data_IF_378097635481
#
_entry.id   IF_378097635481
#
_cell.length_a   1.000
_cell.length_b   1.000
_cell.length_c   1.000
_cell.angle_alpha   90.00
_cell.angle_beta   90.00
_cell.angle_gamma   90.00
#
_symmetry.space_group_name_H-M   'P 1'
#
loop_
_entity.id
_entity.type
_entity.pdbx_description
1 polymer ?
#
# COMPACT_ATOMS: atom_id res chain seq x y z
N UNK A 1 -1.56 15.51 -8.53
CA UNK A 1 -3.06 14.61 -7.90
C UNK A 1 -3.03 15.42 -6.50
N UNK A 2 -2.38 14.96 -5.28
CA UNK A 2 -2.50 15.54 -4.22
C UNK A 2 -2.95 17.15 -4.06
N UNK A 3 -1.47 17.43 -4.51
CA UNK A 3 -1.22 19.01 -4.25
C UNK A 3 -2.30 19.90 -4.83
N UNK A 4 -3.31 19.39 -6.13
CA UNK A 4 -3.61 20.15 -6.91
C UNK A 4 -5.35 19.53 -6.28
N UNK A 5 -5.67 18.62 -5.55
CA UNK A 5 -7.15 18.20 -4.96
C UNK A 5 -7.27 18.67 -3.81
N UNK A 6 -6.13 18.72 -2.89
CA UNK A 6 -6.32 19.57 -1.93
C UNK A 6 -7.29 20.88 -1.04
N UNK A 7 -7.04 21.64 -2.17
CA UNK A 7 -7.44 23.03 -2.14
C UNK A 7 -9.49 22.60 -2.33
N UNK A 8 -9.79 21.41 -3.25
CA UNK A 8 -10.73 21.27 -3.72
C UNK A 8 -11.73 20.59 -3.06
N UNK A 9 -11.00 19.05 -2.61
CA UNK A 9 -11.95 18.27 -1.21
C UNK A 9 -11.09 18.36 -0.49
N UNK A 10 -12.13 19.77 0.33
CA UNK A 10 -11.64 20.17 1.95
C UNK A 10 -12.81 19.19 2.63
N UNK A 11 -12.46 19.38 3.89
CA UNK A 11 -13.30 18.50 4.78
C UNK A 11 -14.16 18.45 5.13
N UNK A 12 -15.33 20.19 4.95
CA UNK A 12 -16.69 20.46 5.10
C UNK A 12 -17.24 20.01 4.04
N UNK A 13 -16.90 20.29 3.17
CA UNK A 13 -17.80 20.00 1.98
C UNK A 13 -17.51 18.91 0.90
N UNK A 14 -16.84 17.79 1.09
CA UNK A 14 -16.04 16.72 0.68
C UNK A 14 -15.44 15.61 1.94
N UNK A 15 -16.30 15.54 2.71
CA UNK A 15 -15.76 14.09 3.88
C UNK A 15 -14.85 12.86 3.32
N UNK A 16 -15.55 12.56 2.88
CA UNK A 16 -15.17 10.90 1.73
C UNK A 16 -14.38 11.65 0.79
N UNK A 17 -13.95 12.38 0.03
CA UNK A 17 -13.09 13.07 -0.88
C UNK A 17 -11.49 13.28 0.29
N UNK A 18 -11.85 13.83 1.57
CA UNK A 18 -10.75 14.12 1.85
C UNK A 18 -10.51 12.94 2.71
N UNK A 19 -10.55 12.32 3.19
CA UNK A 19 -10.54 10.78 3.96
C UNK A 19 -10.19 10.51 2.64
N UNK A 20 -9.86 9.82 1.53
CA UNK A 20 -9.46 9.16 0.45
C UNK A 20 -7.95 10.26 0.14
N UNK A 21 -7.75 11.25 0.15
CA UNK A 21 -6.57 12.24 0.01
C UNK A 21 -6.23 11.82 1.18
N UNK A 22 -6.18 11.88 2.31
CA UNK A 22 -5.57 11.00 3.50
C UNK A 22 -4.62 9.96 3.42
N UNK A 23 -5.57 9.15 2.75
CA UNK A 23 -5.19 7.76 2.91
C UNK A 23 -4.20 7.77 1.43
N UNK A 24 -4.16 8.67 0.23
CA UNK A 24 -3.42 8.79 -0.55
C UNK A 24 -2.08 9.49 0.09
N UNK A 25 -2.41 10.41 0.84
CA UNK A 25 -1.11 11.45 1.32
C UNK A 25 -0.12 10.30 2.79
N UNK A 26 -1.13 9.82 3.45
CA UNK A 26 -0.07 8.76 4.20
C UNK A 26 0.33 7.40 3.65
N UNK A 27 -0.18 7.03 1.85
CA UNK A 27 0.42 6.55 1.24
C UNK A 27 2.02 6.55 1.18
N UNK A 28 2.15 7.80 0.49
CA UNK A 28 3.04 8.35 -0.03
C UNK A 28 4.24 7.99 1.17
N UNK A 29 3.83 9.14 2.39
CA UNK A 29 4.62 8.86 3.98
C UNK A 29 5.20 7.44 4.19
N UNK A 30 4.66 6.52 3.74
CA UNK A 30 5.45 4.99 4.31
C UNK A 30 5.54 4.73 3.19
N UNK A 31 5.23 4.89 1.96
CA UNK A 31 6.43 4.62 1.03
C UNK A 31 7.64 4.97 0.27
N UNK A 32 7.41 5.88 1.29
CA UNK A 32 9.11 6.72 0.83
C UNK A 32 9.86 6.25 1.83
N UNK A 33 9.30 5.50 2.59
CA UNK A 33 10.76 4.52 3.25
C UNK A 33 11.06 2.87 2.66
N UNK A 34 9.78 2.55 2.26
CA UNK A 34 9.60 1.56 1.51
C UNK A 34 10.67 1.03 0.39
N UNK A 35 10.94 2.56 0.01
CA UNK A 35 11.91 2.95 -1.46
C UNK A 35 13.10 3.36 -0.93
N UNK A 36 13.26 3.43 0.38
CA UNK A 36 15.01 3.60 0.68
C UNK A 36 15.98 2.89 0.31
N UNK A 37 17.18 2.67 0.05
CA UNK A 37 18.13 1.94 -0.19
C UNK A 37 18.89 1.32 0.07
N UNK A 38 18.68 2.38 1.75
CA UNK A 38 19.49 1.62 2.72
C UNK A 38 18.75 1.89 4.01
N UNK A 39 18.19 0.75 4.32
CA UNK A 39 17.26 0.68 5.81
C UNK A 39 18.17 0.33 6.83
N UNK A 40 17.97 1.30 8.22
CA UNK A 40 18.60 0.67 9.40
C UNK A 40 16.96 0.98 10.38
N UNK A 41 17.15 0.10 11.67
CA UNK A 41 15.92 -0.07 12.55
C UNK A 41 15.23 0.90 13.32
N UNK A 42 15.93 2.41 12.81
CA UNK A 42 15.59 3.33 13.31
C UNK A 42 14.19 3.78 11.84
N UNK A 43 14.81 3.62 10.69
CA UNK A 43 14.07 4.09 9.82
C UNK A 43 12.92 3.00 9.10
N UNK A 44 13.56 1.76 9.61
CA UNK A 44 12.09 0.58 9.87
C UNK A 44 10.91 0.98 10.82
N UNK A 45 11.60 0.99 12.25
CA UNK A 45 10.46 1.56 12.79
C UNK A 45 9.67 2.91 12.18
N UNK A 46 10.32 3.88 12.03
CA UNK A 46 9.55 5.16 11.26
C UNK A 46 8.38 4.76 10.61
N UNK A 47 9.25 3.64 9.35
CA UNK A 47 8.13 3.03 7.99
C UNK A 47 6.64 2.52 8.95
N UNK A 48 7.02 1.68 9.73
CA UNK A 48 6.20 0.82 10.17
C UNK A 48 4.87 1.69 10.73
N UNK A 49 5.66 2.69 12.01
CA UNK A 49 4.39 3.55 12.56
C UNK A 49 3.61 4.57 11.37
N UNK A 50 4.23 4.54 10.00
CA UNK A 50 3.68 5.51 9.19
C UNK A 50 3.00 4.11 8.19
N UNK A 51 2.78 3.34 8.42
CA UNK A 51 2.00 2.32 7.76
C UNK A 51 0.84 1.81 8.36
N UNK A 52 1.08 1.89 9.69
CA UNK A 52 0.28 1.93 10.86
C UNK A 52 -0.80 2.67 10.56
N UNK A 53 -0.49 3.77 10.79
CA UNK A 53 -1.10 5.37 10.89
C UNK A 53 -2.02 4.94 9.11
N UNK A 54 -1.18 4.34 7.98
CA UNK A 54 -1.92 4.33 7.01
C UNK A 54 -3.34 3.46 6.55
N UNK A 55 -3.27 2.30 7.78
CA UNK A 55 -4.56 0.85 7.87
C UNK A 55 -5.47 1.98 8.16
N UNK A 56 -4.76 2.56 9.59
CA UNK A 56 -6.52 2.97 10.15
C UNK A 56 -7.11 4.41 9.20
N UNK A 57 -6.52 4.77 9.01
CA UNK A 57 -6.88 6.44 7.68
C UNK A 57 -7.67 5.38 6.54
N UNK A 58 -7.17 3.96 6.19
CA UNK A 58 -8.14 3.62 5.15
C UNK A 58 -9.35 2.18 6.05
N UNK A 59 -9.05 1.97 6.97
CA UNK A 59 -10.40 1.84 7.99
C UNK A 59 -11.38 2.68 8.07
N UNK A 60 -11.19 3.81 8.29
CA UNK A 60 -11.72 4.93 8.60
C UNK A 60 -12.53 5.70 7.22
N UNK A 61 -11.96 5.64 5.91
CA UNK A 61 -12.22 5.87 4.90
C UNK A 61 -13.44 4.38 4.24
N UNK A 62 -12.80 3.26 4.88
CA UNK A 62 -14.21 2.04 4.18
C UNK A 62 -15.02 2.33 5.08
N UNK A 63 -15.05 3.02 6.21
CA UNK A 63 -16.16 2.88 7.40
C UNK A 63 -17.28 3.75 6.82
N UNK A 64 -16.55 4.93 6.04
CA UNK A 64 -17.38 6.61 5.57
C UNK A 64 -18.34 6.07 4.37
N UNK A 65 -18.48 4.83 3.84
CA UNK A 65 -18.62 4.18 2.56
C UNK A 65 -20.03 3.52 2.81
N UNK A 66 -20.92 3.52 2.13
CA UNK A 66 -22.25 3.03 1.92
C UNK A 66 -22.24 1.29 2.59
N UNK A 67 -22.71 0.91 2.89
CA UNK A 67 -22.87 -1.12 3.10
C UNK A 67 -22.56 -1.87 2.19
N UNK A 68 -22.81 -1.35 1.15
CA UNK A 68 -22.67 -1.86 -0.54
C UNK A 68 -21.37 -1.61 -0.87
N UNK A 69 -21.08 -0.67 -0.60
CA UNK A 69 -19.54 -0.10 -1.10
C UNK A 69 -18.20 -0.98 0.15
N UNK A 70 -18.50 -1.23 1.26
CA UNK A 70 -18.03 -1.79 2.47
C UNK A 70 -17.87 -3.19 2.36
N UNK A 71 -18.65 -3.41 1.52
CA UNK A 71 -18.48 -5.19 1.28
C UNK A 71 -17.72 -5.34 0.36
N UNK A 72 -16.86 -4.69 -0.61
CA UNK A 72 -15.85 -5.12 -0.71
C UNK A 72 -14.58 -4.95 0.31
N UNK A 73 -14.03 -6.46 0.15
CA UNK A 73 -12.97 -7.07 0.91
C UNK A 73 -12.02 -6.07 0.66
N UNK A 74 -11.30 -5.35 1.08
CA UNK A 74 -9.94 -4.51 1.24
C UNK A 74 -8.46 -5.31 1.37
N UNK A 75 -8.88 -6.56 2.46
CA UNK A 75 -7.73 -7.43 2.16
C UNK A 75 -8.01 -8.25 0.67
N UNK A 76 -7.55 -7.45 -0.12
CA UNK A 76 -7.12 -7.42 -1.50
C UNK A 76 -5.36 -7.58 -1.33
N UNK A 77 -5.38 -8.89 -2.10
CA UNK A 77 -3.07 -8.87 -2.55
C UNK A 77 -2.47 -7.67 -2.39
N UNK A 78 -3.26 -6.98 -3.21
CA UNK A 78 -2.45 -5.39 -3.38
C UNK A 78 -2.07 -4.65 -1.64
N UNK A 79 -3.32 -4.76 -0.49
CA UNK A 79 -2.99 -3.73 0.52
C UNK A 79 -2.68 -4.73 1.40
N UNK A 80 -2.75 -6.24 1.38
CA UNK A 80 -1.90 -7.21 2.05
C UNK A 80 -0.57 -6.99 1.67
N UNK A 81 -0.43 -6.91 0.75
CA UNK A 81 1.23 -7.30 0.12
C UNK A 81 1.97 -6.04 1.05
N UNK A 82 1.37 -4.55 1.13
CA UNK A 82 1.98 -3.74 2.00
C UNK A 82 1.75 -3.64 3.45
N UNK A 83 1.33 -4.47 4.37
CA UNK A 83 1.38 -5.27 5.62
C UNK A 83 2.28 -5.47 6.11
N UNK A 84 2.97 -6.21 5.02
CA UNK A 84 4.36 -7.66 5.36
C UNK A 84 5.34 -6.41 4.74
N UNK A 85 5.42 -5.25 3.87
CA UNK A 85 6.45 -4.63 3.29
C UNK A 85 7.46 -4.30 4.23
N UNK A 86 7.81 -4.10 5.68
CA UNK A 86 8.86 -4.12 6.06
C UNK A 86 9.35 -4.91 6.90
N UNK A 87 8.36 -6.07 7.05
CA UNK A 87 8.89 -7.57 7.49
C UNK A 87 10.12 -8.05 5.97
N UNK A 88 9.06 -8.03 5.03
CA UNK A 88 9.56 -8.48 3.88
C UNK A 88 10.96 -7.57 3.47
N UNK A 89 11.12 -6.53 4.07
CA UNK A 89 12.81 -5.87 3.93
C UNK A 89 14.20 -6.72 4.96
N UNK A 90 13.25 -6.79 6.20
CA UNK A 90 13.89 -7.65 6.73
C UNK A 90 14.68 -8.84 6.62
N UNK A 91 13.77 -9.61 5.90
CA UNK A 91 13.72 -11.35 5.59
C UNK A 91 14.40 -11.04 4.16
N UNK A 92 13.93 -10.39 3.08
CA UNK A 92 14.56 -10.10 1.57
C UNK A 92 15.21 -9.28 1.40
N UNK A 93 15.63 -8.60 2.33
CA UNK A 93 16.03 -6.73 1.57
C UNK A 93 15.77 -6.15 0.72
N UNK A 94 16.23 -5.23 0.86
CA UNK A 94 15.40 -4.25 -0.06
C UNK A 94 14.79 -4.31 -1.35
N UNK A 95 13.47 -3.47 -1.33
CA UNK A 95 12.93 -4.02 -2.85
C UNK A 95 13.38 -3.35 -4.07
N UNK A 96 14.80 -3.05 -4.48
CA UNK A 96 15.54 -2.38 -5.42
C UNK A 96 16.34 -4.10 -6.03
N UNK A 97 16.38 -5.19 -5.48
CA UNK A 97 16.90 -6.39 -5.87
C UNK A 97 15.30 -7.03 -6.27
N UNK A 98 15.20 -6.89 -7.72
CA UNK A 98 13.91 -7.97 -8.56
C UNK A 98 13.41 -9.06 -7.93
N UNK A 99 12.17 -9.31 -7.70
CA UNK A 99 12.07 -10.80 -7.66
C UNK A 99 12.74 -11.89 -8.50
N UNK A 100 13.58 -12.29 -8.06
CA UNK A 100 13.83 -13.43 -8.30
C UNK A 100 12.88 -14.58 -8.66
N UNK A 101 12.03 -14.54 -9.32
CA UNK A 101 11.08 -15.71 -9.77
C UNK A 101 11.73 -16.11 -10.92
N UNK A 102 12.35 -17.28 -10.89
CA UNK A 102 13.46 -17.71 -11.59
C UNK A 102 12.17 -18.42 -12.76
N UNK A 103 11.21 -18.57 -12.55
CA UNK A 103 10.18 -19.65 -12.79
C UNK A 103 8.80 -18.80 -14.06
N UNK A 104 9.20 -16.92 -13.67
CA UNK A 104 8.04 -16.35 -14.50
C UNK A 104 8.50 -16.50 -15.81
N UNK A 105 8.86 -17.22 -16.20
CA UNK A 105 9.17 -17.80 -18.36
C UNK A 105 8.52 -19.19 -18.33
N UNK A 106 8.47 -20.25 -17.39
CA UNK A 106 7.83 -21.22 -17.47
C UNK A 106 6.67 -21.25 -17.40
N UNK A 107 5.49 -20.54 -17.07
CA UNK A 107 4.30 -20.78 -17.14
C UNK A 107 4.06 -20.68 -18.74
N UNK A 108 4.78 -20.39 -19.77
CA UNK A 108 4.13 -20.22 -21.04
C UNK A 108 4.45 -22.03 -21.46
N UNK A 109 5.75 -22.44 -21.25
CA UNK A 109 5.97 -24.08 -21.38
C UNK A 109 5.14 -25.11 -21.13
N UNK A 110 4.82 -24.95 -19.55
CA UNK A 110 4.11 -25.48 -19.02
C UNK A 110 2.96 -25.91 -19.00
N UNK A 111 2.32 -24.45 -19.49
CA UNK A 111 0.91 -24.34 -20.10
C UNK A 111 0.43 -25.07 -21.34
N UNK A 112 1.58 -25.38 -22.50
CA UNK A 112 1.69 -25.77 -23.26
C UNK A 112 1.70 -27.60 -23.34
N UNK A 113 2.38 -28.29 -21.99
CA UNK A 113 2.14 -29.54 -21.73
C UNK A 113 1.62 -30.55 -21.05
N UNK A 114 0.10 -29.31 -20.31
CA UNK A 114 -0.87 -29.45 -19.28
C UNK A 114 -1.90 -29.42 -19.96
N UNK A 115 -2.53 -28.48 -21.24
CA UNK A 115 -3.44 -28.58 -22.10
C UNK A 115 -3.33 -28.45 -23.40
#
# INVERSE_FOLDING_TARGET
ILFTTQNVLIHDNHPIGYALLRCIASYLHYHSYIVLDVHTETTIASGERKLLKFQHLLESYITMHDPETAQKNWNFPKVHLTKHAFQDIIEKGVMQNYSMRPNESHHGPIRQYYL
#
